data_IF_169420407157
#
_entry.id   IF_169420407157
#
_cell.length_a   1.000
_cell.length_b   1.000
_cell.length_c   1.000
_cell.angle_alpha   90.00
_cell.angle_beta   90.00
_cell.angle_gamma   90.00
#
_symmetry.space_group_name_H-M   'P 1'
#
loop_
_entity.id
_entity.type
_entity.pdbx_description
1 polymer ?
#
# COMPACT_ATOMS: atom_id res chain seq x y z
N UNK A 1 -23.06 -7.64 -1.72
CA UNK A 1 -21.82 -7.55 -1.66
C UNK A 1 -20.60 -8.36 -1.13
N UNK A 2 -20.22 -9.48 -1.49
CA UNK A 2 -19.62 -10.90 -0.74
C UNK A 2 -18.22 -9.79 0.46
N UNK A 3 -17.82 -9.61 1.35
CA UNK A 3 -16.63 -9.95 2.22
C UNK A 3 -15.54 -10.63 1.59
N UNK A 4 -14.26 -10.11 1.95
CA UNK A 4 -13.22 -11.20 0.97
C UNK A 4 -12.59 -12.16 1.86
N UNK A 5 -12.46 -11.72 3.75
CA UNK A 5 -12.03 -12.67 4.34
C UNK A 5 -12.90 -14.19 4.11
N UNK A 6 -14.37 -14.21 4.35
CA UNK A 6 -14.92 -15.09 4.56
C UNK A 6 -14.66 -15.98 3.05
N UNK A 7 -14.76 -15.23 1.58
CA UNK A 7 -14.54 -16.23 0.72
C UNK A 7 -13.52 -16.93 0.88
N UNK A 8 -12.24 -15.94 1.18
CA UNK A 8 -10.68 -16.66 0.78
C UNK A 8 -10.80 -17.79 1.92
N UNK A 9 -11.56 -17.50 3.48
CA UNK A 9 -11.46 -18.72 4.16
C UNK A 9 -12.20 -20.05 3.07
N UNK A 10 -13.44 -19.59 2.84
CA UNK A 10 -14.09 -21.04 1.94
C UNK A 10 -13.30 -21.29 0.96
N UNK A 11 -12.14 -21.12 0.12
CA UNK A 11 -11.37 -20.89 -0.81
C UNK A 11 -10.59 -22.11 -0.05
N UNK A 12 -10.18 -21.83 0.80
CA UNK A 12 -9.02 -22.92 1.28
C UNK A 12 -8.02 -22.08 1.54
N UNK A 13 -7.59 -20.79 0.94
CA UNK A 13 -6.77 -19.87 1.14
C UNK A 13 -5.93 -19.89 2.87
N UNK A 14 -4.76 -19.89 2.40
CA UNK A 14 -3.59 -19.65 3.58
C UNK A 14 -4.02 -18.51 4.80
N UNK A 15 -4.10 -19.22 5.90
CA UNK A 15 -4.26 -17.92 6.87
C UNK A 15 -3.60 -16.73 7.02
N UNK A 16 -2.01 -16.95 6.66
CA UNK A 16 -1.21 -15.98 6.33
C UNK A 16 -1.23 -15.42 5.10
N UNK A 17 -1.56 -15.58 4.18
CA UNK A 17 -1.59 -15.29 2.73
C UNK A 17 -3.06 -13.94 2.92
N UNK A 18 -4.04 -14.49 3.46
CA UNK A 18 -5.29 -13.92 3.75
C UNK A 18 -4.96 -12.80 4.99
N UNK A 19 -3.88 -12.95 5.88
CA UNK A 19 -3.54 -11.99 6.57
C UNK A 19 -2.75 -10.62 5.65
N UNK A 20 -1.89 -11.14 4.88
CA UNK A 20 -1.11 -10.29 4.12
C UNK A 20 -2.21 -9.34 3.11
N UNK A 21 -3.02 -10.08 2.39
CA UNK A 21 -4.19 -9.44 1.45
C UNK A 21 -5.02 -8.51 2.33
N UNK A 22 -5.34 -8.94 3.88
CA UNK A 22 -6.14 -7.58 4.27
C UNK A 22 -5.24 -6.64 4.70
N UNK A 23 -3.88 -6.37 4.99
CA UNK A 23 -2.70 -5.51 5.20
C UNK A 23 -2.64 -4.77 4.08
N UNK A 24 -2.59 -5.38 2.94
CA UNK A 24 -2.36 -4.69 1.65
C UNK A 24 -3.82 -3.90 1.27
N UNK A 25 -4.57 -4.26 1.23
CA UNK A 25 -6.32 -3.72 1.72
C UNK A 25 -6.66 -2.53 2.34
N UNK A 26 -5.87 -2.86 3.62
CA UNK A 26 -6.02 -1.63 4.73
C UNK A 26 -5.30 0.05 3.83
N UNK A 27 -4.00 -0.42 3.86
CA UNK A 27 -3.45 0.47 3.24
C UNK A 27 -3.84 1.02 1.45
N UNK A 28 -3.93 0.05 0.80
CA UNK A 28 -5.21 0.87 -0.25
C UNK A 28 -6.25 1.75 0.15
N UNK A 29 -6.92 1.54 1.22
CA UNK A 29 -8.25 2.29 1.54
C UNK A 29 -7.24 3.55 2.41
N UNK A 30 -6.61 4.05 3.04
CA UNK A 30 -5.58 4.94 3.60
C UNK A 30 -5.32 5.68 2.13
N UNK A 31 -4.73 4.77 1.00
CA UNK A 31 -4.16 5.74 0.15
C UNK A 31 -5.33 7.11 -0.78
N UNK A 32 -6.13 4.99 -1.02
CA UNK A 32 -8.04 6.06 -1.34
C UNK A 32 -8.18 7.22 -0.57
N UNK A 33 -8.09 6.93 0.95
CA UNK A 33 -8.61 8.21 1.15
C UNK A 33 -8.01 9.59 1.25
N UNK A 34 -6.76 9.61 1.44
CA UNK A 34 -5.39 10.64 1.51
C UNK A 34 -6.03 11.26 0.00
N UNK A 35 -5.85 10.45 -0.97
CA UNK A 35 -5.91 11.03 -2.75
C UNK A 35 -7.46 11.53 -2.79
N UNK A 36 -8.37 11.01 -2.15
CA UNK A 36 -9.97 11.47 -2.34
C UNK A 36 -9.87 12.82 -1.24
N UNK A 37 -9.10 13.44 -0.59
CA UNK A 37 -8.72 14.33 0.42
C UNK A 37 -8.02 15.68 -0.79
N UNK A 38 -6.96 14.85 -1.78
CA UNK A 38 -6.48 15.66 -2.81
C UNK A 38 -5.01 16.80 -1.71
N UNK A 39 -4.91 18.13 -2.12
CA UNK A 39 -4.10 18.85 -1.52
C UNK A 39 -4.47 19.24 -0.17
N UNK A 40 -5.62 18.72 0.45
CA UNK A 40 -5.57 18.42 1.85
C UNK A 40 -4.85 17.90 3.01
N UNK A 41 -4.91 16.90 1.87
CA UNK A 41 -3.93 15.39 2.48
C UNK A 41 -2.49 15.48 2.35
N UNK A 42 -2.19 16.92 1.27
CA UNK A 42 -0.40 17.38 1.49
C UNK A 42 0.03 16.42 0.44
N UNK A 43 -0.30 15.27 0.07
CA UNK A 43 -0.36 14.23 -1.21
C UNK A 43 -0.13 14.86 -2.51
N UNK A 44 -0.32 15.84 -2.71
CA UNK A 44 -0.39 16.54 -4.25
C UNK A 44 1.07 17.35 -4.21
N UNK A 45 1.43 17.25 -5.68
CA UNK A 45 2.70 17.55 -6.26
C UNK A 45 3.69 17.09 -6.03
N UNK A 46 5.05 17.86 -7.00
CA UNK A 46 6.16 17.01 -6.71
C UNK A 46 7.21 16.98 -5.42
N UNK A 47 8.12 16.05 -5.25
CA UNK A 47 9.03 16.62 -4.27
C UNK A 47 10.30 17.17 -5.23
N UNK A 48 11.00 17.16 -4.61
CA UNK A 48 12.83 18.12 -5.13
C UNK A 48 13.59 17.29 -5.69
N UNK A 49 13.21 15.79 -5.59
CA UNK A 49 14.31 14.77 -5.82
C UNK A 49 13.51 13.79 -7.10
N UNK A 50 14.22 13.62 -7.67
CA UNK A 50 14.15 12.16 -8.73
C UNK A 50 14.15 11.23 -8.10
N UNK A 51 13.35 10.04 -8.82
CA UNK A 51 13.32 8.54 -8.57
C UNK A 51 14.52 7.79 -9.09
N UNK A 52 14.57 6.63 -8.88
CA UNK A 52 15.47 5.31 -9.55
C UNK A 52 15.70 5.50 -10.97
N UNK A 53 14.51 6.20 -11.84
CA UNK A 53 14.28 5.81 -13.17
C UNK A 53 14.59 7.54 -13.63
N UNK A 54 15.41 8.59 -12.90
CA UNK A 54 15.10 9.77 -13.23
C UNK A 54 13.65 10.82 -13.93
N UNK A 55 12.86 10.29 -13.46
CA UNK A 55 11.48 10.97 -13.13
C UNK A 55 11.59 12.00 -11.87
N UNK A 56 10.86 13.22 -12.12
CA UNK A 56 10.50 13.68 -11.08
C UNK A 56 9.63 13.20 -10.44
N UNK A 57 9.68 13.02 -8.93
CA UNK A 57 8.76 11.89 -8.22
C UNK A 57 7.82 12.51 -7.72
N UNK A 58 6.32 12.11 -7.46
CA UNK A 58 5.75 12.65 -6.71
C UNK A 58 5.71 12.59 -5.03
N UNK A 59 5.05 13.35 -4.35
CA UNK A 59 4.85 13.12 -3.16
C UNK A 59 4.44 11.61 -2.86
N UNK A 60 2.92 11.48 -3.57
CA UNK A 60 2.01 10.76 -3.30
C UNK A 60 2.67 9.48 -3.76
N UNK A 61 3.50 9.25 -4.31
CA UNK A 61 4.25 7.89 -4.80
C UNK A 61 4.93 7.49 -3.38
N UNK A 62 5.97 8.64 -2.96
CA UNK A 62 6.90 8.10 -2.03
C UNK A 62 6.19 8.39 -0.44
N UNK A 63 4.79 8.51 -0.71
CA UNK A 63 4.04 8.33 1.09
C UNK A 63 3.36 6.54 0.56
N UNK A 64 2.77 6.56 -0.43
CA UNK A 64 2.28 5.61 -0.89
C UNK A 64 3.60 4.37 -0.58
N UNK A 65 4.53 4.27 -1.26
CA UNK A 65 5.63 3.34 -1.14
C UNK A 65 5.89 3.13 0.74
N UNK A 66 6.09 4.24 1.53
CA UNK A 66 6.50 3.82 3.14
C UNK A 66 5.49 3.16 3.25
N UNK A 67 4.00 3.70 3.32
CA UNK A 67 2.96 2.72 4.09
C UNK A 67 3.29 1.57 3.66
N UNK A 68 3.00 1.41 2.60
CA UNK A 68 3.08 -0.12 2.05
C UNK A 68 4.25 -0.84 2.47
N UNK A 69 5.47 -0.34 2.45
CA UNK A 69 6.66 -1.25 3.30
C UNK A 69 6.30 -0.92 4.77
N UNK A 70 5.87 -0.23 5.01
CA UNK A 70 5.70 -0.27 6.97
C UNK A 70 4.94 -1.82 7.41
N UNK A 71 3.68 -1.17 6.56
CA UNK A 71 2.14 -1.95 6.64
C UNK A 71 2.63 -3.82 6.75
N UNK A 72 3.72 -3.86 5.74
CA UNK A 72 3.96 -5.31 4.91
C UNK A 72 4.51 -5.46 5.77
N UNK A 73 5.84 -4.94 5.89
CA UNK A 73 7.15 -5.58 6.66
C UNK A 73 6.78 -5.74 8.23
N UNK A 74 5.29 -5.30 8.92
CA UNK A 74 4.47 -5.51 10.34
C UNK A 74 3.77 -6.59 10.41
N UNK A 75 3.54 -7.32 9.10
CA UNK A 75 3.05 -8.50 9.41
C UNK A 75 3.67 -9.81 9.29
N UNK A 76 4.62 -9.68 9.50
CA UNK A 76 5.78 -11.27 9.84
C UNK A 76 5.78 -12.25 9.02
N UNK A 77 4.74 -12.31 7.94
CA UNK A 77 4.92 -13.07 6.72
C UNK A 77 5.60 -13.08 5.50
N UNK A 78 6.04 -11.97 5.78
CA UNK A 78 6.59 -11.48 4.25
C UNK A 78 8.14 -11.90 4.61
N UNK A 79 8.93 -11.96 3.48
CA UNK A 79 10.69 -11.90 3.99
C UNK A 79 11.36 -10.52 3.41
N UNK A 80 10.72 -10.69 2.48
CA UNK A 80 11.97 -9.21 1.75
C UNK A 80 10.50 -8.62 0.64
N UNK A 81 10.75 -7.19 0.13
CA UNK A 81 9.63 -6.16 -0.55
C UNK A 81 10.84 -5.86 -1.64
N UNK A 82 10.72 -5.64 -2.52
CA UNK A 82 10.90 -4.69 -3.82
C UNK A 82 9.97 -3.72 -3.84
N UNK A 83 10.39 -2.54 -4.44
CA UNK A 83 9.28 -1.46 -4.71
C UNK A 83 10.20 -0.72 -5.90
N UNK A 84 9.34 -0.16 -7.15
CA UNK A 84 10.11 0.56 -8.01
C UNK A 84 10.46 1.96 -7.62
N UNK A 85 9.91 2.81 -6.15
CA UNK A 85 9.87 3.69 -5.77
C UNK A 85 11.35 3.88 -4.82
#
# INVERSE_FOLDING_TARGET
>A
MRRISPVLQQDGVDPDLISLLKTILAACREIAFRVGQGELAGVLGSTLSENVQGETQKKLDVIANELLKEVILETGVVKAISSEE
#
